data_IF_713096530204
#
_entry.id   IF_713096530204
#
_cell.length_a   1.000
_cell.length_b   1.000
_cell.length_c   1.000
_cell.angle_alpha   90.00
_cell.angle_beta   90.00
_cell.angle_gamma   90.00
#
_symmetry.space_group_name_H-M   'P 1'
#
loop_
_entity.id
_entity.type
_entity.pdbx_description
1 polymer ?
#
# COMPACT_ATOMS: atom_id res chain seq x y z
N UNK A 1 74.31 -19.96 43.63
CA UNK A 1 73.23 -20.79 42.88
C UNK A 1 72.20 -19.23 42.92
N UNK A 2 71.82 -18.53 41.44
CA UNK A 2 71.21 -17.33 41.50
C UNK A 2 69.93 -17.99 40.86
N UNK A 3 69.08 -17.54 41.83
CA UNK A 3 67.66 -17.51 40.70
C UNK A 3 67.01 -16.57 39.87
N UNK A 4 67.09 -16.83 39.18
CA UNK A 4 66.19 -15.87 38.02
C UNK A 4 64.79 -15.72 38.28
N UNK A 5 64.17 -14.88 38.66
CA UNK A 5 62.64 -14.67 38.25
C UNK A 5 62.29 -14.09 36.87
N UNK A 6 61.58 -14.86 36.67
CA UNK A 6 60.84 -14.68 35.17
C UNK A 6 59.75 -13.87 35.26
N UNK A 7 59.74 -12.39 35.25
CA UNK A 7 57.84 -11.64 35.12
C UNK A 7 57.37 -12.11 33.88
N UNK A 8 56.50 -13.05 34.00
CA UNK A 8 55.32 -13.25 32.74
C UNK A 8 54.87 -11.90 32.86
N UNK A 9 54.97 -10.61 31.55
CA UNK A 9 54.32 -9.69 31.33
C UNK A 9 53.19 -10.21 30.72
N UNK A 10 51.82 -10.23 30.75
CA UNK A 10 50.60 -10.83 30.38
C UNK A 10 50.19 -9.23 29.33
N UNK A 11 50.32 -9.65 28.19
CA UNK A 11 49.54 -8.36 27.11
C UNK A 11 48.23 -9.03 26.88
N UNK A 12 47.27 -8.16 27.58
CA UNK A 12 46.17 -8.12 27.56
C UNK A 12 45.48 -7.76 26.19
N UNK A 13 45.46 -8.61 24.92
CA UNK A 13 44.79 -7.92 24.09
C UNK A 13 43.40 -7.62 23.61
N UNK A 14 43.22 -6.59 23.91
CA UNK A 14 41.08 -6.26 23.94
C UNK A 14 41.18 -6.42 22.61
N UNK A 15 40.41 -7.37 22.76
CA UNK A 15 39.58 -7.48 20.96
C UNK A 15 38.26 -6.65 21.01
N UNK A 16 38.51 -5.50 20.13
CA UNK A 16 37.11 -4.59 20.17
C UNK A 16 36.53 -5.37 18.82
N UNK A 17 35.66 -6.32 19.27
CA UNK A 17 35.09 -6.61 18.96
C UNK A 17 33.81 -5.36 18.29
N UNK A 18 33.96 -4.63 16.99
CA UNK A 18 33.61 -3.74 16.01
C UNK A 18 32.03 -4.48 15.25
N UNK A 19 30.98 -4.81 16.23
CA UNK A 19 30.08 -5.37 15.61
C UNK A 19 29.45 -4.45 14.50
N UNK A 20 30.31 -5.08 13.27
CA UNK A 20 29.27 -4.65 12.00
C UNK A 20 27.62 -5.47 12.08
N UNK A 21 27.00 -3.89 12.55
CA UNK A 21 25.43 -4.27 12.30
C UNK A 21 25.87 -4.09 10.74
N UNK A 22 25.41 -5.46 10.45
CA UNK A 22 25.52 -5.62 8.54
C UNK A 22 23.88 -5.00 8.76
N UNK A 23 23.38 -4.03 7.46
CA UNK A 23 22.37 -3.50 7.60
C UNK A 23 21.39 -4.06 7.48
N UNK A 24 20.29 -5.44 7.71
CA UNK A 24 20.39 -6.59 7.13
C UNK A 24 18.94 -5.75 6.04
N UNK A 25 19.34 -6.17 4.51
CA UNK A 25 18.65 -6.01 3.23
C UNK A 25 17.29 -6.07 3.60
N UNK A 26 16.81 -5.15 3.70
CA UNK A 26 14.96 -5.81 3.59
C UNK A 26 14.27 -6.42 2.61
N UNK A 27 14.02 -7.50 2.99
CA UNK A 27 13.46 -8.72 1.99
C UNK A 27 12.50 -7.19 1.23
N UNK A 28 12.31 -6.88 0.06
CA UNK A 28 11.37 -5.79 -0.52
C UNK A 28 10.46 -6.55 -1.87
N UNK A 29 10.62 -8.23 -1.72
CA UNK A 29 9.87 -9.10 -2.89
C UNK A 29 9.29 -9.86 -2.08
N UNK A 30 7.87 -10.15 -1.92
CA UNK A 30 7.17 -11.11 -1.96
C UNK A 30 6.13 -11.09 -1.07
N UNK A 31 5.38 -11.81 0.09
CA UNK A 31 4.34 -11.24 1.05
C UNK A 31 5.07 -10.80 2.05
N UNK A 32 3.85 -9.84 2.70
CA UNK A 32 4.03 -9.62 4.00
C UNK A 32 3.80 -10.57 5.22
N UNK A 33 4.29 -11.26 6.32
CA UNK A 33 4.43 -12.08 6.98
C UNK A 33 4.14 -11.46 8.40
N UNK A 34 3.89 -12.05 9.71
CA UNK A 34 4.58 -11.93 10.71
C UNK A 34 6.05 -12.12 10.82
N UNK A 35 6.93 -12.64 9.97
CA UNK A 35 8.11 -12.58 10.10
C UNK A 35 8.35 -11.63 9.75
N UNK A 36 8.02 -11.00 8.77
CA UNK A 36 8.53 -9.56 7.97
C UNK A 36 7.89 -8.40 8.17
N UNK A 37 6.88 -8.26 8.59
CA UNK A 37 5.84 -7.05 8.98
C UNK A 37 6.42 -5.93 9.55
N UNK A 38 7.36 -6.21 10.62
CA UNK A 38 7.82 -5.01 11.39
C UNK A 38 8.61 -4.15 10.12
N UNK A 39 9.56 -4.73 9.79
CA UNK A 39 10.67 -4.24 8.83
C UNK A 39 9.63 -3.00 7.36
N UNK A 40 8.52 -4.04 7.43
CA UNK A 40 7.65 -3.01 6.02
C UNK A 40 7.41 -2.39 7.25
N UNK A 41 6.40 -2.27 8.05
CA UNK A 41 5.85 -1.36 8.73
C UNK A 41 6.74 0.10 9.19
N UNK A 42 8.13 -0.35 9.69
CA UNK A 42 9.20 0.91 9.98
C UNK A 42 9.09 1.46 8.36
N UNK A 43 9.37 0.54 6.96
CA UNK A 43 9.63 1.73 6.09
C UNK A 43 8.27 2.48 5.69
N UNK A 44 6.84 2.32 6.14
CA UNK A 44 5.72 2.85 6.01
C UNK A 44 6.05 3.90 7.03
N UNK A 45 6.46 3.80 8.42
CA UNK A 45 6.70 4.73 9.35
C UNK A 45 7.68 6.03 8.69
N UNK A 46 8.47 5.34 7.96
CA UNK A 46 9.75 6.38 7.79
C UNK A 46 9.31 6.94 6.34
N UNK A 47 8.21 6.98 5.82
CA UNK A 47 7.70 7.25 4.58
C UNK A 47 6.48 8.10 5.32
N UNK A 48 6.28 8.03 6.54
CA UNK A 48 5.43 9.17 7.58
C UNK A 48 3.99 8.66 7.05
N UNK A 49 3.62 7.50 6.57
CA UNK A 49 2.23 6.88 7.24
C UNK A 49 1.81 6.73 8.07
N UNK A 50 0.91 6.98 8.66
CA UNK A 50 -0.07 6.43 9.76
C UNK A 50 -0.48 5.03 10.09
N UNK A 51 -0.85 4.84 11.13
CA UNK A 51 -1.31 3.33 12.16
C UNK A 51 -0.47 2.02 11.10
N UNK A 52 0.74 2.36 11.49
CA UNK A 52 1.50 0.97 11.19
C UNK A 52 1.26 0.25 12.19
N UNK A 53 0.92 0.31 13.25
CA UNK A 53 0.92 -0.63 14.23
C UNK A 53 -0.36 -1.58 14.10
N UNK A 54 -1.42 -0.74 13.49
CA UNK A 54 -2.86 -1.49 12.90
C UNK A 54 -2.44 -2.41 12.02
N UNK A 55 -1.97 -2.14 10.75
CA UNK A 55 -1.52 -2.99 9.75
C UNK A 55 -0.49 -4.04 10.19
N UNK A 56 0.27 -3.52 11.56
CA UNK A 56 0.95 -5.30 11.38
C UNK A 56 0.21 -6.39 12.32
N UNK A 57 -1.02 -5.89 12.94
CA UNK A 57 -1.81 -6.60 13.76
C UNK A 57 -3.05 -7.29 12.10
N UNK A 58 -3.16 -6.46 11.55
CA UNK A 58 -4.00 -6.96 10.07
C UNK A 58 -3.06 -7.92 9.45
N UNK A 59 -2.48 -7.39 9.46
CA UNK A 59 -1.07 -8.55 8.40
C UNK A 59 -1.01 -10.37 9.35
N UNK A 60 -0.54 -9.88 10.66
CA UNK A 60 -0.91 -10.61 11.65
C UNK A 60 -2.09 -12.04 11.48
N UNK A 61 -3.18 -11.05 11.28
CA UNK A 61 -4.29 -11.53 11.54
C UNK A 61 -4.71 -12.43 10.24
N UNK A 62 -4.47 -11.76 9.54
CA UNK A 62 -4.34 -12.71 8.07
C UNK A 62 -3.55 -13.37 7.65
N UNK A 63 -2.73 -14.02 8.48
CA UNK A 63 -1.48 -14.97 8.34
C UNK A 63 -2.16 -16.25 9.33
N UNK A 64 -2.90 -16.08 10.02
CA UNK A 64 -3.65 -16.93 11.12
C UNK A 64 -5.26 -17.54 10.59
N UNK A 65 -5.33 -16.79 9.89
CA UNK A 65 -7.17 -17.29 9.50
C UNK A 65 -7.09 -18.04 8.23
N UNK A 66 -7.57 -19.01 8.89
CA UNK A 66 -8.22 -19.63 7.58
C UNK A 66 -9.15 -19.19 6.83
N UNK A 67 -8.74 -17.59 5.98
CA UNK A 67 -9.99 -16.88 5.95
C UNK A 67 -11.50 -17.71 5.27
N UNK A 68 -12.66 -18.02 5.80
CA UNK A 68 -13.68 -18.11 5.83
C UNK A 68 -14.73 -16.52 5.23
N UNK A 69 -14.62 -16.39 3.93
CA UNK A 69 -15.48 -15.73 2.85
C UNK A 69 -14.45 -13.98 2.82
N UNK A 70 -15.39 -13.08 2.86
CA UNK A 70 -15.01 -11.77 2.22
C UNK A 70 -14.49 -10.61 3.95
N UNK A 71 -14.65 -11.01 5.05
CA UNK A 71 -14.64 -10.56 5.88
C UNK A 71 -13.46 -10.03 6.75
N UNK A 72 -12.16 -9.90 5.68
CA UNK A 72 -10.85 -9.22 6.12
C UNK A 72 -10.42 -8.06 5.29
N UNK A 73 -9.18 -7.30 5.50
CA UNK A 73 -9.10 -6.18 5.14
C UNK A 73 -8.72 -6.58 3.25
N UNK A 74 -9.25 -5.76 2.44
CA UNK A 74 -8.97 -4.74 1.57
C UNK A 74 -7.76 -4.53 0.51
N UNK A 75 -7.54 -4.04 -0.20
CA UNK A 75 -6.94 -3.37 -0.85
C UNK A 75 -6.89 -1.50 -0.49
N UNK A 76 -8.16 -1.41 -0.47
CA UNK A 76 -8.90 -0.10 -0.34
C UNK A 76 -8.51 0.51 0.95
N UNK A 77 -9.11 -0.54 2.10
CA UNK A 77 -9.29 -0.38 3.45
C UNK A 77 -7.99 -0.47 4.30
N UNK A 78 -6.62 -0.91 3.43
CA UNK A 78 -5.31 -0.81 3.91
C UNK A 78 -4.80 0.15 3.59
N UNK A 79 -4.65 0.96 2.28
CA UNK A 79 -4.32 2.15 1.88
C UNK A 79 -4.99 3.27 2.52
N UNK A 80 -6.35 3.23 2.56
CA UNK A 80 -7.41 4.56 3.88
C UNK A 80 -6.55 4.70 5.40
N UNK A 81 -6.36 2.65 5.50
CA UNK A 81 -5.16 2.90 7.22
C UNK A 81 -4.36 3.56 6.64
N UNK A 82 -3.30 3.65 6.18
CA UNK A 82 -1.87 4.26 6.09
C UNK A 82 -2.06 5.66 5.61
N UNK A 83 -2.85 5.81 4.52
CA UNK A 83 -2.32 7.16 4.45
C UNK A 83 -3.49 8.02 4.18
N UNK A 84 -4.95 7.46 4.77
CA UNK A 84 -6.26 8.50 4.73
C UNK A 84 -6.09 9.65 5.74
N UNK A 85 -4.94 9.78 6.74
CA UNK A 85 -4.75 10.67 7.80
C UNK A 85 -4.36 11.80 7.08
N UNK A 86 -3.87 11.59 6.04
CA UNK A 86 -3.10 12.73 5.04
C UNK A 86 -3.46 13.33 3.67
N UNK A 87 -4.62 12.56 3.29
CA UNK A 87 -5.52 13.20 2.78
C UNK A 87 -6.25 14.27 2.92
N UNK A 88 -6.16 15.20 2.54
CA UNK A 88 -7.01 16.61 2.52
C UNK A 88 -7.92 16.97 1.65
N UNK A 89 -9.16 17.11 2.25
CA UNK A 89 -10.79 17.50 1.19
C UNK A 89 -10.99 18.89 1.61
N UNK A 90 -11.44 19.17 0.62
CA UNK A 90 -13.01 20.77 0.56
C UNK A 90 -14.15 20.15 0.94
N UNK A 91 -14.61 18.54 0.28
CA UNK A 91 -15.87 18.03 0.67
C UNK A 91 -16.10 16.73 0.07
N UNK A 92 -16.95 15.59 0.64
CA UNK A 92 -17.09 14.52 0.07
C UNK A 92 -18.31 13.94 -0.73
N UNK A 93 -18.55 13.26 -1.45
CA UNK A 93 -20.10 12.59 -1.34
C UNK A 93 -20.49 12.90 -0.44
N UNK A 94 -22.35 13.11 -0.77
CA UNK A 94 -23.61 13.45 0.91
C UNK A 94 -23.70 11.93 0.77
N UNK A 95 -23.53 11.10 -0.05
CA UNK A 95 -24.42 9.75 0.41
C UNK A 95 -23.80 9.12 -0.74
N UNK A 96 -23.60 7.27 -0.12
CA UNK A 96 -22.86 6.23 -1.34
C UNK A 96 -24.21 5.45 -1.50
N UNK A 97 -24.33 5.16 -2.94
CA UNK A 97 -25.52 4.38 -3.28
C UNK A 97 -25.27 2.98 -4.10
N UNK A 98 -23.97 2.80 -4.36
CA UNK A 98 -23.46 2.07 -4.97
C UNK A 98 -22.76 0.92 -4.37
N UNK A 99 -22.76 -0.51 -5.09
CA UNK A 99 -22.39 -1.79 -4.76
C UNK A 99 -21.28 -2.34 -4.72
N UNK A 100 -20.44 -1.49 -5.40
CA UNK A 100 -19.12 -2.12 -5.66
C UNK A 100 -17.97 -1.88 -3.96
N UNK A 101 -18.84 -1.21 -3.13
CA UNK A 101 -18.03 -0.72 -1.92
C UNK A 101 -18.97 -2.04 -0.70
N UNK A 102 -19.77 -2.45 -1.09
CA UNK A 102 -20.82 -3.40 -0.15
C UNK A 102 -20.07 -3.71 1.13
N UNK A 103 -19.12 -4.89 0.34
CA UNK A 103 -18.01 -6.13 1.72
C UNK A 103 -17.16 -5.14 2.24
N UNK A 104 -16.71 -3.49 1.88
CA UNK A 104 -15.51 -2.77 2.45
C UNK A 104 -16.56 -1.90 3.45
N UNK A 105 -17.66 -1.71 3.36
CA UNK A 105 -18.86 -0.80 4.31
C UNK A 105 -19.22 -1.90 5.27
N UNK A 106 -19.47 -3.08 5.03
CA UNK A 106 -19.97 -4.43 5.98
C UNK A 106 -18.92 -4.59 6.50
N UNK A 107 -17.71 -4.22 6.46
CA UNK A 107 -16.50 -4.81 7.07
C UNK A 107 -16.04 -3.87 8.29
N UNK A 108 -16.54 -2.80 7.83
CA UNK A 108 -16.08 -1.11 8.40
C UNK A 108 -17.18 -1.17 9.51
N UNK A 109 -18.32 -1.61 9.59
CA UNK A 109 -19.80 -1.08 9.90
C UNK A 109 -20.03 -2.31 11.28
N UNK A 110 -19.53 -3.56 10.90
CA UNK A 110 -19.34 -4.67 11.72
C UNK A 110 -18.54 -5.46 12.33
N UNK A 111 -17.14 -4.86 11.73
CA UNK A 111 -16.33 -5.87 12.36
C UNK A 111 -15.10 -4.83 13.66
N UNK A 112 -14.97 -4.91 14.87
CA UNK A 112 -14.57 -4.13 15.26
C UNK A 112 -13.27 -4.00 14.84
N UNK A 113 -11.96 -4.61 14.18
CA UNK A 113 -10.54 -4.28 13.86
C UNK A 113 -10.83 -3.15 12.77
N UNK A 114 -11.83 -3.06 12.69
CA UNK A 114 -11.79 -1.86 11.24
C UNK A 114 -12.38 -0.42 11.55
N UNK A 115 -13.04 -0.36 12.59
CA UNK A 115 -14.03 0.59 13.17
C UNK A 115 -13.49 1.49 13.14
N UNK A 116 -12.22 1.96 13.72
CA UNK A 116 -11.45 3.43 12.90
C UNK A 116 -11.35 4.06 11.88
N UNK A 117 -12.15 2.85 10.55
CA UNK A 117 -12.26 3.72 9.75
C UNK A 117 -13.68 4.01 9.15
N UNK A 118 -14.15 3.71 10.09
CA UNK A 118 -15.81 4.73 10.13
C UNK A 118 -15.78 6.41 10.29
N UNK A 119 -15.03 6.52 11.23
CA UNK A 119 -14.95 8.19 11.31
C UNK A 119 -14.90 9.04 10.03
N UNK A 120 -13.93 8.31 8.94
CA UNK A 120 -14.15 9.04 7.43
C UNK A 120 -14.79 8.08 6.43
N UNK A 121 -15.84 7.35 7.10
CA UNK A 121 -16.54 6.82 5.94
C UNK A 121 -16.65 7.20 4.73
N UNK A 122 -17.53 8.78 4.70
CA UNK A 122 -17.61 9.60 3.95
C UNK A 122 -16.64 9.66 2.64
N UNK A 123 -15.33 10.03 3.25
CA UNK A 123 -13.99 10.72 2.80
C UNK A 123 -13.81 9.27 1.99
N UNK A 124 -13.89 7.99 2.50
CA UNK A 124 -13.71 6.54 1.67
C UNK A 124 -14.15 6.48 0.44
N UNK A 125 -15.81 6.31 0.58
CA UNK A 125 -16.73 6.23 -0.44
C UNK A 125 -16.32 7.28 -1.37
N UNK A 126 -16.08 8.52 -0.86
CA UNK A 126 -15.40 9.64 -2.52
C UNK A 126 -14.15 9.13 -3.13
N UNK A 127 -13.51 8.81 -2.29
CA UNK A 127 -12.00 7.86 -3.02
C UNK A 127 -12.11 6.63 -3.67
N UNK A 128 -12.72 5.64 -3.35
CA UNK A 128 -12.92 4.75 -4.12
C UNK A 128 -14.50 4.03 -4.43
N UNK A 129 -15.31 4.69 -4.11
CA UNK A 129 -16.32 4.37 -5.06
C UNK A 129 -16.89 4.37 -6.24
N UNK A 130 -18.32 4.64 -7.02
CA UNK A 130 -17.94 4.32 -8.33
C UNK A 130 -18.48 5.97 -8.82
N UNK A 131 -17.90 6.61 -9.82
CA UNK A 131 -17.90 7.77 -10.25
C UNK A 131 -18.52 7.50 -11.91
N UNK A 132 -18.67 8.61 -12.40
CA UNK A 132 -19.56 8.61 -13.67
C UNK A 132 -18.26 9.19 -14.92
N UNK A 133 -18.43 8.31 -15.50
CA UNK A 133 -16.95 8.89 -17.01
C UNK A 133 -17.55 9.98 -17.43
N UNK A 134 -16.95 11.33 -17.16
CA UNK A 134 -17.08 12.76 -17.62
C UNK A 134 -16.47 12.35 -19.50
N UNK A 135 -17.77 13.71 -19.75
CA UNK A 135 -17.14 13.87 -21.32
C UNK A 135 -16.03 14.26 -21.66
N UNK A 136 -15.08 14.36 -20.80
CA UNK A 136 -13.57 14.50 -21.20
C UNK A 136 -12.91 12.92 -21.55
N UNK A 137 -13.76 12.13 -21.09
CA UNK A 137 -13.24 10.92 -21.27
C UNK A 137 -12.88 10.27 -19.86
N UNK A 138 -12.90 8.86 -20.50
CA UNK A 138 -12.71 7.79 -19.17
C UNK A 138 -11.33 7.63 -18.13
N UNK A 139 -10.27 8.34 -19.10
CA UNK A 139 -9.02 8.83 -18.03
C UNK A 139 -9.00 10.07 -16.61
N UNK A 140 -10.18 10.99 -17.11
CA UNK A 140 -10.55 12.01 -16.91
C UNK A 140 -11.23 11.74 -15.62
N UNK A 141 -11.90 10.56 -15.15
CA UNK A 141 -13.19 10.42 -13.85
C UNK A 141 -12.59 10.29 -12.80
N UNK A 142 -11.01 10.00 -12.21
CA UNK A 142 -10.24 10.34 -10.94
C UNK A 142 -9.73 11.85 -10.83
N UNK A 143 -9.35 11.79 -12.04
CA UNK A 143 -8.60 13.28 -11.72
C UNK A 143 -9.86 14.56 -11.46
N UNK A 144 -10.78 14.35 -12.21
CA UNK A 144 -12.34 15.07 -12.24
C UNK A 144 -12.34 14.85 -10.90
N UNK A 145 -12.72 13.93 -10.26
CA UNK A 145 -13.33 13.49 -9.07
C UNK A 145 -12.44 14.43 -7.96
N UNK A 146 -11.20 13.89 -8.18
CA UNK A 146 -10.12 14.58 -6.63
C UNK A 146 -10.39 16.17 -6.82
N UNK A 147 -10.58 16.74 -8.22
CA UNK A 147 -10.71 17.81 -8.22
C UNK A 147 -11.99 18.66 -7.66
N UNK A 148 -12.91 18.00 -8.12
CA UNK A 148 -14.19 18.31 -7.95
C UNK A 148 -14.45 18.80 -5.79
N UNK A 149 -13.83 17.75 -5.23
CA UNK A 149 -14.40 17.25 -3.74
C UNK A 149 -12.54 18.01 -3.14
N UNK A 150 -11.84 18.50 -3.88
CA UNK A 150 -10.02 19.58 -3.34
C UNK A 150 -9.39 18.49 -2.97
N UNK A 151 -9.97 16.51 -3.13
CA UNK A 151 -8.87 15.85 -2.60
C UNK A 151 -7.02 16.15 -2.99
N UNK A 152 -6.66 16.11 -2.10
CA UNK A 152 -5.29 15.87 -2.29
C UNK A 152 -3.98 15.08 -1.03
N UNK A 153 -3.54 14.39 -1.61
CA UNK A 153 -2.61 13.34 -0.28
C UNK A 153 -1.07 14.21 -0.72
N UNK A 154 -0.43 14.46 0.56
CA UNK A 154 -0.12 15.19 0.74
C UNK A 154 1.52 14.95 1.28
N UNK A 155 1.98 13.82 0.48
CA UNK A 155 3.16 13.44 1.33
C UNK A 155 3.90 13.21 0.16
N UNK A 156 5.34 13.68 0.50
CA UNK A 156 6.79 13.58 -0.22
C UNK A 156 7.27 12.39 -1.06
N UNK A 157 7.10 11.15 -0.02
CA UNK A 157 7.94 10.42 0.58
C UNK A 157 6.85 9.04 0.07
N UNK A 158 6.00 9.27 -0.50
CA UNK A 158 5.02 8.07 -0.95
C UNK A 158 3.91 8.80 -1.88
N UNK A 159 3.31 7.57 -2.65
CA UNK A 159 1.92 7.84 -3.39
C UNK A 159 1.10 6.82 -3.16
N UNK A 160 -0.20 7.25 -3.31
CA UNK A 160 -1.16 6.27 -3.76
C UNK A 160 -1.14 6.02 -5.10
N UNK A 161 -1.42 4.75 -5.25
CA UNK A 161 -1.48 3.83 -6.67
C UNK A 161 -2.66 3.51 -7.11
N UNK A 162 -3.88 4.28 -8.13
CA UNK A 162 -5.58 3.49 -8.32
C UNK A 162 -5.61 3.36 -9.57
N UNK A 163 -5.64 1.85 -9.33
CA UNK A 163 -6.43 1.15 -10.44
C UNK A 163 -7.57 1.32 -10.69
N UNK A 164 -8.22 1.90 -11.70
CA UNK A 164 -9.67 2.38 -11.79
C UNK A 164 -10.16 1.57 -13.06
N UNK A 165 -10.92 0.51 -12.87
CA UNK A 165 -11.90 -0.05 -13.91
C UNK A 165 -13.09 -0.12 -14.52
N UNK A 166 -13.53 -0.08 -15.22
CA UNK A 166 -15.17 0.03 -15.87
C UNK A 166 -16.15 -0.72 -15.05
N UNK A 167 -17.08 -0.30 -14.38
CA UNK A 167 -18.09 -0.96 -14.10
C UNK A 167 -19.12 -1.42 -14.84
N UNK A 168 -19.62 -2.49 -14.42
CA UNK A 168 -20.57 -3.50 -15.76
C UNK A 168 -21.89 -2.43 -15.68
N UNK A 169 -22.35 -2.90 -16.82
CA UNK A 169 -23.26 -2.03 -17.43
C UNK A 169 -23.71 -0.68 -17.20
N UNK A 170 -22.82 0.04 -16.67
CA UNK A 170 -23.15 1.86 -16.50
C UNK A 170 -21.96 2.96 -17.33
N UNK A 171 -22.23 3.79 -17.63
CA UNK A 171 -21.00 4.69 -18.36
C UNK A 171 -20.30 4.89 -16.24
N UNK A 172 -19.91 4.33 -15.97
CA UNK A 172 -19.17 4.63 -14.82
C UNK A 172 -17.71 3.99 -14.42
N UNK A 173 -16.63 4.53 -13.81
CA UNK A 173 -15.52 3.57 -13.50
C UNK A 173 -15.36 3.60 -11.69
N UNK A 174 -14.82 2.63 -11.34
CA UNK A 174 -14.86 2.87 -9.70
C UNK A 174 -12.71 2.46 -9.68
N UNK A 175 -12.70 2.80 -8.24
CA UNK A 175 -11.05 1.82 -7.73
C UNK A 175 -11.31 0.51 -7.22
N UNK A 176 -10.99 -0.31 -8.48
CA UNK A 176 -10.86 -1.46 -8.28
C UNK A 176 -9.57 -2.36 -7.63
N UNK A 177 -8.74 -1.93 -7.51
CA UNK A 177 -7.38 -1.98 -6.91
C UNK A 177 -6.74 -0.47 -6.53
N UNK A 178 -5.64 -0.97 -5.01
CA UNK A 178 -4.75 0.37 -4.87
C UNK A 178 -3.77 0.03 -3.72
N UNK A 179 -2.92 0.65 -3.93
CA UNK A 179 -1.55 0.51 -2.69
C UNK A 179 -0.68 1.76 -2.62
N UNK A 180 0.55 1.39 -2.02
CA UNK A 180 1.43 2.38 -1.57
C UNK A 180 2.55 2.19 -2.13
N UNK A 181 3.14 3.46 -3.01
CA UNK A 181 4.46 3.54 -3.76
C UNK A 181 5.06 4.69 -3.22
N UNK A 182 6.33 3.45 -1.87
CA UNK A 182 6.99 4.24 -1.46
C UNK A 182 8.08 4.77 -2.27
N UNK A 183 8.75 5.90 -2.27
CA UNK A 183 9.89 6.40 -2.86
C UNK A 183 11.61 6.08 -2.05
N UNK A 184 12.02 4.94 -2.50
CA UNK A 184 13.49 4.45 -2.27
C UNK A 184 14.97 4.69 -2.47
N UNK A 185 14.88 5.60 -3.17
CA UNK A 185 15.67 6.65 -4.05
C UNK A 185 17.35 6.78 -2.95
N UNK A 186 16.98 7.21 -1.73
CA UNK A 186 17.97 7.89 -0.62
C UNK A 186 18.15 6.21 0.03
N UNK A 187 17.97 4.99 0.30
CA UNK A 187 17.33 4.45 0.60
C UNK A 187 18.82 3.01 0.36
N UNK A 188 19.72 2.91 1.00
CA UNK A 188 21.31 2.13 0.54
C UNK A 188 20.74 0.86 1.04
N UNK A 189 19.86 0.33 1.48
CA UNK A 189 19.48 -0.81 2.11
C UNK A 189 18.06 -1.46 1.09
N UNK A 190 17.76 -0.94 0.22
CA UNK A 190 16.53 -1.37 -0.68
C UNK A 190 17.04 -0.87 -2.05
N UNK A 191 17.03 -2.49 -3.05
CA UNK A 191 17.42 -2.41 -3.83
C UNK A 191 17.19 -1.67 -5.61
N UNK A 192 15.82 -0.91 -4.76
CA UNK A 192 14.70 -0.48 -6.24
C UNK A 192 14.62 1.06 -5.98
N UNK A 193 14.13 1.97 -7.16
CA UNK A 193 14.14 3.49 -6.69
C UNK A 193 12.77 3.24 -6.19
N UNK A 194 11.94 2.41 -5.85
CA UNK A 194 10.48 2.37 -5.25
C UNK A 194 10.29 0.83 -5.03
N UNK A 195 9.17 1.00 -3.77
CA UNK A 195 8.56 -0.21 -2.98
C UNK A 195 6.75 -0.18 -3.56
N UNK A 196 6.28 -0.80 -3.90
CA UNK A 196 4.91 -1.31 -4.00
C UNK A 196 4.18 -1.85 -2.63
N UNK A 197 3.83 -1.50 -2.13
CA UNK A 197 2.70 -2.37 -0.75
C UNK A 197 1.45 -2.54 -1.17
N UNK A 198 0.94 -3.26 -1.01
CA UNK A 198 -0.45 -3.81 -1.33
C UNK A 198 -1.46 -4.82 -0.68
N UNK A 199 -2.76 -4.67 -0.59
CA UNK A 199 -2.97 -6.32 0.18
C UNK A 199 -3.72 -6.37 -1.18
N UNK A 200 -3.46 -7.95 -2.13
CA UNK A 200 -3.77 -8.36 -2.96
C UNK A 200 -5.54 -8.32 -3.04
N UNK A 201 -6.11 -8.88 -2.46
CA UNK A 201 -7.59 -9.44 -2.26
C UNK A 201 -7.88 -9.51 -0.76
N UNK A 202 -9.17 -9.96 -0.53
CA UNK A 202 -9.45 -9.83 0.80
C UNK A 202 -8.86 -11.66 1.16
N UNK A 203 -8.82 -12.36 0.43
CA UNK A 203 -8.38 -13.74 0.81
C UNK A 203 -6.65 -13.90 0.33
N UNK A 204 -6.24 -13.04 -0.34
CA UNK A 204 -4.77 -12.81 -0.78
C UNK A 204 -3.84 -12.08 0.05
N UNK A 205 -2.82 -12.41 0.10
CA UNK A 205 -1.49 -11.54 1.02
C UNK A 205 -1.68 -10.52 0.70
N UNK A 206 -0.69 -9.33 1.86
CA UNK A 206 -0.45 -8.40 1.90
C UNK A 206 1.26 -8.66 1.02
N UNK A 207 1.41 -7.37 0.09
CA UNK A 207 2.47 -8.21 -0.80
C UNK A 207 3.45 -6.24 -0.26
N UNK A 208 5.21 -7.02 -0.78
CA UNK A 208 5.78 -5.59 -0.97
C UNK A 208 6.54 -6.25 -2.11
N UNK A 209 6.87 -5.28 -3.40
CA UNK A 209 7.44 -5.21 -4.56
C UNK A 209 7.92 -4.03 -4.79
N UNK A 210 9.19 -4.43 -5.22
CA UNK A 210 10.41 -3.72 -5.85
C UNK A 210 9.77 -3.19 -7.19
N UNK A 211 10.48 -1.58 -7.65
CA UNK A 211 9.71 -1.52 -8.70
C UNK A 211 10.74 0.11 -8.94
N UNK A 212 11.34 -0.40 -9.97
CA UNK A 212 12.58 0.92 -10.82
C UNK A 212 12.01 1.91 -11.30
N UNK A 213 10.79 2.04 -11.82
CA UNK A 213 9.97 3.03 -12.74
C UNK A 213 8.55 3.05 -12.36
N UNK A 214 7.82 3.78 -12.77
CA UNK A 214 6.46 3.75 -13.64
C UNK A 214 5.87 2.20 -14.42
N UNK A 215 7.07 2.26 -15.30
CA UNK A 215 6.30 1.55 -16.23
C UNK A 215 6.63 0.04 -15.86
N UNK A 216 7.74 -0.45 -14.70
CA UNK A 216 7.88 -1.47 -14.60
C UNK A 216 6.84 -1.53 -13.31
N UNK A 217 6.43 -1.12 -12.90
CA UNK A 217 4.80 -1.27 -11.95
C UNK A 217 3.81 -1.93 -13.05
N UNK A 218 3.66 -0.68 -14.03
CA UNK A 218 2.69 -0.91 -14.94
C UNK A 218 2.78 -2.29 -15.69
N UNK A 219 4.10 -3.00 -15.99
CA UNK A 219 4.11 -4.29 -16.59
C UNK A 219 3.99 -5.25 -15.43
N UNK A 220 4.17 -5.26 -14.12
CA UNK A 220 3.93 -6.16 -13.45
C UNK A 220 2.26 -5.71 -12.77
N UNK A 221 1.57 -5.06 -12.59
CA UNK A 221 0.12 -5.10 -12.57
C UNK A 221 -0.63 -5.76 -14.43
N UNK A 222 -0.19 -5.70 -14.85
CA UNK A 222 -0.34 -6.03 -16.46
C UNK A 222 -0.30 -7.41 -16.52
N UNK A 223 0.76 -8.05 -15.77
CA UNK A 223 0.77 -9.99 -15.59
C UNK A 223 -0.21 -10.35 -15.00
N UNK A 224 -1.35 -9.65 -14.45
CA UNK A 224 -2.32 -10.41 -13.22
C UNK A 224 -3.56 -10.73 -14.10
N UNK A 225 -3.90 -12.05 -13.85
CA UNK A 225 -5.26 -12.30 -14.93
C UNK A 225 -6.03 -11.70 -14.77
N UNK A 226 -6.28 -11.64 -13.16
CA UNK A 226 -7.48 -10.55 -12.91
C UNK A 226 -7.91 -9.08 -13.57
N UNK A 227 -6.70 -8.47 -14.18
CA UNK A 227 -7.15 -7.55 -14.98
C UNK A 227 -6.86 -7.29 -15.96
N UNK A 228 -7.36 -8.73 -16.34
CA UNK A 228 -7.52 -8.73 -18.21
C UNK A 228 -8.95 -8.09 -18.09
N UNK A 229 -8.97 -7.19 -19.36
CA UNK A 229 -10.29 -6.85 -19.90
C UNK A 229 -10.84 -7.94 -21.51
N UNK A 230 -12.17 -8.09 -21.28
CA UNK A 230 -12.95 -8.15 -22.62
C UNK A 230 -12.71 -7.35 -23.64
N UNK A 231 -13.10 -7.84 -24.58
CA UNK A 231 -13.56 -7.39 -25.97
C UNK A 231 -14.24 -6.31 -26.14
N UNK A 232 -13.80 -4.66 -25.70
CA UNK A 232 -15.05 -3.85 -26.71
C UNK A 232 -15.26 -2.95 -24.57
N UNK A 233 -14.12 -3.32 -23.58
CA UNK A 233 -14.21 -2.96 -22.27
C UNK A 233 -12.86 -1.85 -22.71
N UNK A 234 -13.06 -0.92 -21.28
CA UNK A 234 -11.74 0.21 -21.31
C UNK A 234 -10.44 -0.26 -20.76
N UNK A 235 -9.31 -0.77 -21.07
CA UNK A 235 -8.20 -1.36 -20.44
C UNK A 235 -7.95 -0.54 -18.53
N UNK A 236 -7.90 -0.66 -17.81
CA UNK A 236 -7.94 -0.56 -16.38
C UNK A 236 -6.68 0.99 -16.75
N UNK A 237 -6.95 1.82 -15.97
CA UNK A 237 -6.31 2.82 -16.17
C UNK A 237 -5.15 3.15 -14.53
N UNK A 238 -4.18 3.20 -14.78
CA UNK A 238 -3.26 3.42 -13.31
C UNK A 238 -3.21 5.14 -13.30
N UNK A 239 -3.16 5.02 -12.03
CA UNK A 239 -2.99 6.79 -11.61
C UNK A 239 -2.12 6.78 -10.36
N UNK A 240 -1.40 7.47 -10.31
CA UNK A 240 -0.23 7.85 -9.18
C UNK A 240 -1.04 9.24 -8.37
N UNK A 241 -1.40 9.33 -7.48
CA UNK A 241 -2.51 9.55 -6.81
C UNK A 241 -4.10 10.61 -7.64
N UNK A 242 -3.89 11.83 -7.89
CA UNK A 242 -4.46 11.92 -9.56
C UNK A 242 -4.05 11.86 -10.67
N UNK A 243 -2.53 12.40 -11.23
CA UNK A 243 -1.84 11.60 -11.89
C UNK A 243 -2.25 10.56 -12.82
N UNK A 244 -2.59 10.71 -14.10
CA UNK A 244 -2.95 9.27 -15.14
C UNK A 244 -1.22 8.88 -15.09
N UNK A 245 -0.54 7.62 -15.26
CA UNK A 245 1.05 7.48 -15.45
C UNK A 245 0.44 6.24 -16.50
N UNK A 246 -0.35 5.68 -17.01
CA UNK A 246 -0.70 4.58 -17.99
C UNK A 246 -1.73 3.78 -17.73
N UNK A 247 -1.59 2.53 -18.58
CA UNK A 247 -3.02 1.94 -18.90
C UNK A 247 -2.47 0.22 -18.65
N UNK A 248 -3.07 -0.63 -18.61
CA UNK A 248 -2.48 -1.85 -17.90
C UNK A 248 -3.04 -2.70 -19.59
N UNK A 249 -2.21 -3.98 -19.51
CA UNK A 249 -2.35 -4.36 -21.45
C UNK A 249 -2.45 -5.45 -21.20
#
# INVERSE_FOLDING_TARGET
MNKRKITACAVLTAVLCTGCSRDKTISCNGPVTAENVAQVSALLREAGLSHTEEFEEWVKDTDEAETEGFSGADCRMTVFLLAGDQITYDSTEETYDGDILMFDLDAIENDPAYSMLKEKEDLFTTLFGEMPVPESGYQEALPDRWKQHGIRFENDRCSVISIVFQAYEEEKVFVGHTGILIDCRDKQNIPSDYVFVEKISFTDPFMITPVRDENELISILSERPDYTVEEGEYPPQVYRNDVWIGELK
#
